data_IF_808624043106
#
_entry.id   IF_808624043106
#
_cell.length_a   1.000
_cell.length_b   1.000
_cell.length_c   1.000
_cell.angle_alpha   90.00
_cell.angle_beta   90.00
_cell.angle_gamma   90.00
#
_symmetry.space_group_name_H-M   'P 1'
#
loop_
_entity.id
_entity.type
_entity.pdbx_description
1 polymer ?
#
# COMPACT_ATOMS: atom_id res chain seq x y z
N UNK A 1 26.40 -2.87 -22.52
CA UNK A 1 26.28 -3.35 -21.36
C UNK A 1 26.30 -1.76 -20.27
N UNK A 2 26.62 -0.48 -20.52
CA UNK A 2 26.40 0.42 -19.85
C UNK A 2 24.75 0.90 -20.08
N UNK A 3 24.53 0.86 -21.29
CA UNK A 3 22.70 1.16 -21.52
C UNK A 3 21.75 0.70 -20.83
N UNK A 4 21.67 -0.75 -20.60
CA UNK A 4 20.88 -1.61 -19.50
C UNK A 4 21.26 -1.61 -18.16
N UNK A 5 22.33 -1.06 -17.44
CA UNK A 5 22.48 -0.99 -16.46
C UNK A 5 22.02 0.67 -15.74
N UNK A 6 22.15 1.74 -16.70
CA UNK A 6 21.22 2.80 -16.74
C UNK A 6 20.02 2.59 -17.03
N UNK A 7 19.41 2.19 -17.39
CA UNK A 7 17.89 2.17 -17.31
C UNK A 7 17.44 1.15 -16.21
N UNK A 8 18.13 0.21 -15.72
CA UNK A 8 18.03 -0.49 -13.99
C UNK A 8 17.35 0.87 -12.85
N UNK A 9 19.03 1.55 -12.80
CA UNK A 9 18.86 2.25 -11.97
C UNK A 9 18.09 3.32 -11.88
N UNK A 10 17.68 4.32 -13.21
CA UNK A 10 16.29 4.58 -13.28
C UNK A 10 15.04 4.47 -13.05
N UNK A 11 15.10 3.19 -12.89
CA UNK A 11 13.51 2.78 -12.88
C UNK A 11 14.07 2.42 -11.53
N UNK A 12 15.21 1.77 -10.87
CA UNK A 12 14.87 1.63 -8.90
C UNK A 12 14.71 3.07 -8.12
N UNK A 13 15.40 3.84 -8.82
CA UNK A 13 15.25 5.27 -8.30
C UNK A 13 13.78 5.89 -8.25
N UNK A 14 13.32 5.25 -9.38
CA UNK A 14 11.93 6.18 -9.65
C UNK A 14 10.63 5.49 -8.93
N UNK A 15 10.97 3.87 -8.45
CA UNK A 15 10.31 3.28 -7.72
C UNK A 15 10.58 3.62 -5.89
N UNK A 16 11.67 4.21 -5.80
CA UNK A 16 12.22 4.13 -4.39
C UNK A 16 11.60 5.38 -4.28
N UNK A 17 11.75 6.56 -5.09
CA UNK A 17 10.55 7.39 -4.79
C UNK A 17 9.51 7.81 -4.55
N UNK A 18 8.77 6.81 -5.61
CA UNK A 18 7.30 6.66 -4.81
C UNK A 18 6.91 6.10 -4.16
N UNK A 19 7.55 4.96 -3.57
CA UNK A 19 7.65 4.37 -2.42
C UNK A 19 7.88 5.66 -0.92
N UNK A 20 8.40 6.44 -1.23
CA UNK A 20 8.96 7.58 -0.15
C UNK A 20 8.22 8.24 0.14
N UNK A 21 6.91 8.64 -0.73
CA UNK A 21 5.87 9.51 -0.57
C UNK A 21 4.92 8.98 0.34
N UNK A 22 3.65 10.17 0.82
CA UNK A 22 2.28 9.55 1.89
C UNK A 22 2.37 8.92 0.87
N UNK A 23 1.36 7.43 1.80
CA UNK A 23 0.33 6.78 0.84
C UNK A 23 -0.98 6.65 2.37
N UNK A 24 -1.93 5.96 1.23
CA UNK A 24 -3.24 5.58 2.00
C UNK A 24 -3.54 4.20 2.13
N UNK A 25 -3.86 3.63 3.40
CA UNK A 25 -4.35 2.16 3.23
C UNK A 25 -5.73 2.57 3.10
N UNK A 26 -6.18 1.61 2.21
CA UNK A 26 -8.20 1.56 1.16
C UNK A 26 -8.20 -0.22 1.68
N UNK A 27 -8.96 0.02 2.61
CA UNK A 27 -10.01 -1.16 3.41
C UNK A 27 -11.28 -1.68 2.53
N UNK A 28 -11.29 -2.19 1.65
CA UNK A 28 -12.64 -2.78 1.47
C UNK A 28 -12.92 -3.76 2.15
N UNK A 29 -14.55 -3.96 2.67
CA UNK A 29 -15.31 -5.14 3.17
C UNK A 29 -16.10 -5.55 1.52
N UNK A 30 -16.02 -6.26 1.44
CA UNK A 30 -16.83 -7.37 0.09
C UNK A 30 -18.29 -7.72 1.10
N UNK A 31 -18.46 -7.79 2.04
CA UNK A 31 -19.76 -8.34 2.81
C UNK A 31 -20.28 -7.19 2.62
N UNK A 32 -20.03 -6.00 3.31
CA UNK A 32 -20.85 -4.86 3.56
C UNK A 32 -20.72 -4.26 2.38
N UNK A 33 -19.96 -3.92 1.63
CA UNK A 33 -19.60 -2.74 0.28
C UNK A 33 -18.70 -1.54 1.01
N UNK A 34 -18.65 -1.67 2.55
CA UNK A 34 -17.87 -1.21 2.93
C UNK A 34 -16.18 -0.42 2.68
N UNK A 35 -16.22 0.94 2.67
CA UNK A 35 -14.71 1.05 2.19
C UNK A 35 -14.39 2.07 3.14
N UNK A 36 -13.24 1.68 4.14
CA UNK A 36 -12.44 2.25 4.89
C UNK A 36 -10.85 3.05 4.42
N UNK A 37 -10.38 4.18 5.31
CA UNK A 37 -9.37 4.85 4.76
C UNK A 37 -8.54 4.71 6.08
N UNK A 38 -7.63 4.37 5.64
CA UNK A 38 -6.37 4.47 7.36
C UNK A 38 -5.07 5.49 6.65
N UNK A 39 -4.79 6.52 7.91
CA UNK A 39 -3.57 7.19 7.49
C UNK A 39 -3.89 8.87 7.28
N UNK A 40 -2.84 9.57 7.19
CA UNK A 40 -2.27 9.27 6.27
C UNK A 40 -0.88 8.48 6.21
N UNK A 41 -0.04 7.83 5.64
CA UNK A 41 0.81 7.38 6.25
C UNK A 41 2.45 7.92 5.59
N UNK A 42 3.30 8.25 6.36
CA UNK A 42 4.59 8.76 5.69
C UNK A 42 5.28 8.40 4.78
N UNK A 43 5.28 7.07 4.67
CA UNK A 43 5.97 6.35 2.55
C UNK A 43 5.18 5.25 3.35
N UNK A 44 4.67 4.30 1.63
CA UNK A 44 4.61 3.24 0.86
C UNK A 44 4.70 1.88 1.76
N UNK A 45 6.21 2.13 2.38
CA UNK A 45 6.57 1.10 3.56
C UNK A 45 5.54 1.00 4.76
N UNK A 46 5.67 1.62 5.59
CA UNK A 46 4.99 1.62 6.68
C UNK A 46 3.54 1.69 6.69
N UNK A 47 2.68 2.12 5.02
CA UNK A 47 1.13 1.79 4.72
C UNK A 47 1.15 0.26 4.58
N UNK A 48 2.32 -0.41 3.84
CA UNK A 48 2.28 -2.09 3.85
C UNK A 48 2.25 -2.36 4.74
N UNK A 49 2.99 -2.11 6.41
CA UNK A 49 3.08 -2.66 7.42
C UNK A 49 1.84 -2.53 8.10
N UNK A 50 1.21 -1.59 7.77
CA UNK A 50 -0.61 -1.23 8.47
C UNK A 50 -1.48 -2.31 7.88
N UNK A 51 -1.01 -2.22 6.82
CA UNK A 51 -2.10 -3.46 6.20
C UNK A 51 -1.85 -4.94 6.24
N UNK A 52 -0.38 -4.96 6.75
CA UNK A 52 -0.40 -6.29 7.47
C UNK A 52 -1.00 -6.40 8.48
N UNK A 53 -1.16 -5.45 9.40
CA UNK A 53 -1.71 -5.78 10.75
C UNK A 53 -2.97 -5.55 10.68
N UNK A 54 -3.46 -4.83 9.89
CA UNK A 54 -5.01 -4.58 9.88
C UNK A 54 -5.56 -5.69 9.19
N UNK A 55 -5.06 -6.42 8.19
CA UNK A 55 -5.55 -7.78 7.54
C UNK A 55 -5.03 -8.85 9.01
N UNK A 56 -4.04 -9.13 9.42
CA UNK A 56 -3.81 -9.32 10.36
C UNK A 56 -5.27 -9.62 12.06
N UNK A 57 -5.71 -8.38 12.23
CA UNK A 57 -6.34 -7.92 13.25
C UNK A 57 -8.06 -8.41 12.52
N UNK A 58 -8.76 -8.37 11.22
CA UNK A 58 -9.77 -8.32 10.63
C UNK A 58 -9.29 -9.77 10.67
N UNK A 59 -8.80 -10.24 10.00
CA UNK A 59 -8.53 -12.29 10.13
C UNK A 59 -9.16 -12.58 11.39
N UNK A 60 -8.72 -11.98 12.94
CA UNK A 60 -8.86 -12.26 14.10
C UNK A 60 -10.35 -11.88 14.40
N UNK A 61 -10.96 -11.00 14.40
CA UNK A 61 -12.02 -10.52 14.85
C UNK A 61 -13.19 -11.32 13.55
N UNK A 62 -13.05 -11.21 12.66
CA UNK A 62 -14.45 -11.34 11.62
C UNK A 62 -13.54 -12.39 10.55
N UNK A 63 -12.92 -13.92 10.85
CA UNK A 63 -12.79 -14.88 10.37
C UNK A 63 -13.87 -15.24 9.42
N UNK A 64 -13.07 -15.22 7.98
CA UNK A 64 -13.72 -15.55 6.68
C UNK A 64 -14.20 -14.36 6.12
N UNK A 65 -14.40 -12.84 6.22
CA UNK A 65 -14.89 -12.22 5.72
C UNK A 65 -13.67 -11.89 4.35
N UNK A 66 -14.63 -11.03 3.23
CA UNK A 66 -13.60 -10.84 2.16
C UNK A 66 -13.43 -9.59 2.46
N UNK A 67 -12.14 -9.48 3.34
CA UNK A 67 -11.50 -7.96 3.03
C UNK A 67 -10.21 -7.48 1.82
N UNK A 68 -10.69 -6.63 1.28
CA UNK A 68 -9.53 -5.87 0.36
C UNK A 68 -8.43 -4.92 0.48
N UNK A 69 -7.42 -5.14 0.65
CA UNK A 69 -5.83 -3.90 1.23
C UNK A 69 -5.45 -3.64 -0.05
N UNK A 70 -5.66 -2.08 0.08
CA UNK A 70 -4.84 -1.63 -1.13
C UNK A 70 -4.03 -0.52 -0.52
N UNK A 71 -2.96 -0.04 -0.78
CA UNK A 71 -1.98 0.94 -0.33
C UNK A 71 -1.81 1.83 -1.36
N UNK A 72 -1.97 2.75 -1.87
CA UNK A 72 -2.37 3.66 -2.79
C UNK A 72 -1.29 5.57 -2.13
N UNK A 73 -0.59 5.81 -3.58
CA UNK A 73 0.28 6.90 -3.31
C UNK A 73 -0.83 8.32 -3.00
N UNK A 74 -0.94 8.87 -1.86
CA UNK A 74 -1.71 9.71 -1.27
C UNK A 74 -1.80 11.45 -2.43
N UNK A 75 -1.27 11.80 -3.26
CA UNK A 75 -1.11 12.77 -3.96
C UNK A 75 -0.68 11.73 -5.47
N UNK A 76 -1.34 12.32 -6.48
CA UNK A 76 -0.60 12.10 -8.00
C UNK A 76 0.26 12.91 -8.27
N UNK A 77 1.07 12.53 -8.94
CA UNK A 77 2.46 12.92 -9.35
C UNK A 77 2.05 14.26 -10.46
#
# INVERSE_FOLDING_TARGET
MDEQESILQAISRMITTEIERPHVLICADQATGTTSYLGPFPDGLSALVAADEQERQDQLHAPGDAFVYTVAPLYRP
#
